data_IF_945378353238
#
_entry.id   IF_945378353238
#
_cell.length_a   1.000
_cell.length_b   1.000
_cell.length_c   1.000
_cell.angle_alpha   90.00
_cell.angle_beta   90.00
_cell.angle_gamma   90.00
#
_symmetry.space_group_name_H-M   'P 1'
#
loop_
_entity.id
_entity.type
_entity.pdbx_description
1 polymer ?
#
# COMPACT_ATOMS: atom_id res chain seq x y z
N UNK A 1 -11.27 -20.04 2.53
CA UNK A 1 -10.67 -19.04 2.39
C UNK A 1 -10.23 -18.77 1.30
N UNK A 2 -10.44 -17.60 0.53
CA UNK A 2 -10.09 -17.01 -0.42
C UNK A 2 -8.37 -16.81 -0.18
N UNK A 3 -7.45 -16.74 -1.23
CA UNK A 3 -5.85 -16.69 -1.28
C UNK A 3 -5.59 -15.05 -0.80
N UNK A 4 -4.94 -14.32 0.23
CA UNK A 4 -4.85 -12.58 -0.15
C UNK A 4 -3.86 -12.50 -1.72
N UNK A 5 -4.25 -11.52 -2.57
CA UNK A 5 -3.52 -11.03 -3.33
C UNK A 5 -1.95 -10.31 -3.16
N UNK A 6 -1.21 -11.14 -3.87
CA UNK A 6 0.18 -10.64 -3.56
C UNK A 6 0.33 -9.03 -4.24
N UNK A 7 0.76 -7.43 -4.29
CA UNK A 7 1.43 -7.04 -4.86
C UNK A 7 2.21 -6.09 -4.43
N UNK A 8 3.15 -5.26 -5.51
CA UNK A 8 4.20 -4.08 -4.65
C UNK A 8 5.31 -4.96 -4.95
N UNK A 9 5.27 -6.11 -5.50
CA UNK A 9 7.11 -6.84 -5.77
C UNK A 9 7.59 -6.66 -6.95
N UNK A 10 8.82 -6.03 -7.03
CA UNK A 10 9.45 -5.90 -8.06
C UNK A 10 10.25 -6.55 -8.35
N UNK A 11 10.88 -6.98 -9.65
CA UNK A 11 12.41 -7.94 -9.65
C UNK A 11 13.81 -7.19 -9.35
N UNK A 12 14.83 -7.55 -8.70
CA UNK A 12 16.01 -7.01 -8.43
C UNK A 12 16.36 -6.58 -9.76
N UNK A 13 17.35 -5.08 -9.33
CA UNK A 13 17.64 -4.45 -10.11
C UNK A 13 18.92 -5.66 -11.54
N UNK A 14 19.05 -5.76 -12.10
CA UNK A 14 19.30 -6.10 -13.07
C UNK A 14 19.16 -8.06 -13.57
N UNK A 15 17.78 -8.40 -12.60
CA UNK A 15 17.62 -10.19 -12.58
C UNK A 15 16.54 -9.83 -13.41
N UNK A 16 16.90 -10.44 -15.14
CA UNK A 16 16.12 -10.25 -16.20
C UNK A 16 15.53 -12.01 -15.90
N UNK A 17 15.59 -12.59 -15.10
CA UNK A 17 15.06 -14.29 -14.79
C UNK A 17 14.12 -14.22 -14.21
N UNK A 18 14.28 -12.97 -13.53
CA UNK A 18 12.73 -12.56 -12.53
C UNK A 18 10.91 -12.19 -13.27
N UNK A 19 10.19 -12.96 -12.69
CA UNK A 19 8.61 -12.46 -13.75
C UNK A 19 8.15 -11.46 -13.04
N UNK A 20 8.94 -10.83 -11.48
CA UNK A 20 8.57 -9.71 -11.20
C UNK A 20 8.73 -8.51 -11.85
N UNK A 21 7.65 -7.79 -12.05
CA UNK A 21 7.48 -6.38 -13.11
C UNK A 21 8.94 -5.54 -12.67
N UNK A 22 9.83 -4.91 -13.41
CA UNK A 22 10.32 -3.41 -12.87
C UNK A 22 9.57 -2.19 -12.85
N UNK A 23 10.07 -1.59 -11.61
CA UNK A 23 9.19 -0.46 -11.54
C UNK A 23 9.50 0.89 -12.04
N UNK A 24 10.76 0.55 -12.96
CA UNK A 24 10.75 1.82 -13.81
C UNK A 24 9.67 1.94 -15.01
N UNK A 25 9.05 0.57 -15.38
CA UNK A 25 8.46 0.85 -16.41
C UNK A 25 7.19 1.42 -15.69
N UNK A 26 6.87 1.75 -14.54
CA UNK A 26 5.49 2.30 -14.31
C UNK A 26 5.71 3.69 -13.60
N UNK A 27 6.60 4.20 -14.09
CA UNK A 27 6.62 5.73 -13.83
C UNK A 27 5.54 6.54 -14.70
N UNK A 28 4.45 7.20 -13.77
CA UNK A 28 3.82 7.76 -14.74
C UNK A 28 3.91 9.69 -14.26
N UNK A 29 4.48 10.30 -14.68
CA UNK A 29 5.01 11.63 -14.54
C UNK A 29 3.76 12.66 -14.57
N UNK A 30 2.86 12.17 -15.21
CA UNK A 30 1.38 12.98 -15.74
C UNK A 30 0.40 12.59 -14.69
N UNK A 31 0.42 11.62 -13.93
CA UNK A 31 -0.43 10.83 -12.55
C UNK A 31 -0.78 12.25 -12.04
N UNK A 32 -2.22 12.25 -12.07
CA UNK A 32 -3.00 13.42 -11.04
C UNK A 32 -2.59 13.26 -9.65
N UNK A 33 -2.26 14.68 -8.87
CA UNK A 33 -1.06 14.28 -7.25
C UNK A 33 -2.22 14.10 -6.30
N UNK A 34 -3.59 14.74 -7.00
CA UNK A 34 -4.65 14.27 -5.52
C UNK A 34 -4.90 12.47 -5.53
N UNK A 35 -4.94 12.31 -6.75
CA UNK A 35 -5.42 10.64 -7.36
C UNK A 35 -4.13 9.98 -6.41
N UNK A 36 -2.48 10.57 -7.15
CA UNK A 36 -1.59 9.44 -6.22
C UNK A 36 -1.55 9.64 -4.83
N UNK A 37 -1.58 11.12 -4.33
CA UNK A 37 -1.68 11.32 -2.72
C UNK A 37 -2.46 10.16 -1.89
N UNK A 38 -3.93 9.93 -2.58
CA UNK A 38 -4.77 9.47 -2.42
C UNK A 38 -4.45 7.83 -1.88
N UNK A 39 -4.27 7.44 -3.38
CA UNK A 39 -3.69 5.71 -3.62
C UNK A 39 -2.65 5.28 -2.29
N UNK A 40 -1.31 6.31 -2.33
CA UNK A 40 -0.29 6.32 -1.59
C UNK A 40 -0.65 6.07 0.07
N UNK A 41 -1.85 7.05 0.52
CA UNK A 41 -2.36 7.25 1.76
C UNK A 41 -2.77 5.60 2.07
N UNK A 42 -3.73 5.37 0.87
CA UNK A 42 -3.97 3.81 1.32
C UNK A 42 -3.13 2.90 1.85
N UNK A 43 -2.20 2.79 0.17
CA UNK A 43 -1.28 1.89 0.71
C UNK A 43 0.08 2.03 1.65
N UNK A 44 -0.19 3.35 2.31
CA UNK A 44 0.56 3.32 4.05
C UNK A 44 -0.03 3.37 4.88
N UNK A 45 -1.52 2.64 5.37
CA UNK A 45 -1.83 2.77 6.77
C UNK A 45 -2.66 0.93 6.57
N UNK A 46 -2.50 0.25 5.97
CA UNK A 46 -2.50 -0.91 5.89
C UNK A 46 -2.33 -1.85 7.16
N UNK A 47 -3.50 -2.59 7.87
CA UNK A 47 -2.91 -3.70 8.65
C UNK A 47 -1.62 -4.43 8.31
N UNK A 48 -0.67 -4.51 9.91
CA UNK A 48 0.38 -5.13 9.97
C UNK A 48 -0.17 -6.94 9.59
N UNK A 49 0.65 -7.28 8.96
CA UNK A 49 0.84 -8.82 8.58
C UNK A 49 2.01 -9.52 9.04
N UNK A 50 3.09 -8.84 8.28
CA UNK A 50 4.00 -9.74 9.29
C UNK A 50 5.60 -8.32 9.32
N UNK A 51 6.24 -8.91 10.22
CA UNK A 51 7.47 -8.09 10.05
C UNK A 51 9.10 -8.82 9.83
N UNK A 52 9.70 -8.84 9.37
CA UNK A 52 10.80 -8.95 8.89
C UNK A 52 12.30 -8.51 9.87
N UNK A 53 13.56 -9.57 9.46
CA UNK A 53 14.79 -9.04 10.53
C UNK A 53 15.54 -8.58 9.61
N UNK A 54 15.31 -7.74 8.70
CA UNK A 54 15.69 -7.07 7.34
C UNK A 54 15.15 -5.74 6.59
N UNK A 55 15.87 -5.39 5.91
CA UNK A 55 15.34 -4.45 4.81
C UNK A 55 15.44 -4.38 3.43
N UNK A 56 13.98 -4.00 2.88
CA UNK A 56 14.50 -3.93 1.73
C UNK A 56 14.93 -2.86 0.81
N UNK A 57 15.95 -2.93 -0.12
CA UNK A 57 16.50 -1.32 -0.63
C UNK A 57 15.05 -0.95 -1.92
N UNK A 58 15.11 -0.18 -2.21
CA UNK A 58 14.44 0.45 -3.40
C UNK A 58 15.36 -0.01 -4.89
N UNK A 59 14.29 0.01 -5.37
CA UNK A 59 15.07 -0.26 -6.54
C UNK A 59 15.30 0.89 -7.73
N UNK A 60 14.43 2.17 -7.25
CA UNK A 60 15.24 3.32 -8.23
C UNK A 60 16.20 4.00 -7.17
N UNK A 61 15.81 3.98 -6.18
CA UNK A 61 16.66 5.42 -4.97
C UNK A 61 17.80 4.30 -4.37
N UNK A 62 17.77 3.17 -4.08
CA UNK A 62 18.68 2.29 -3.17
C UNK A 62 18.10 2.82 -1.78
N UNK A 63 17.24 3.68 -1.23
CA UNK A 63 17.06 3.46 -0.07
C UNK A 63 16.32 1.98 0.73
N UNK A 64 16.57 2.26 2.02
CA UNK A 64 16.15 1.18 2.95
C UNK A 64 14.44 1.30 3.02
N UNK A 65 13.58 0.41 2.52
CA UNK A 65 12.60 0.66 1.95
C UNK A 65 11.28 -0.38 2.79
N UNK A 66 11.42 -0.32 3.89
CA UNK A 66 10.79 -0.99 5.14
C UNK A 66 11.21 -2.69 5.06
N UNK A 67 10.18 -3.37 6.31
CA UNK A 67 10.32 -4.40 7.16
C UNK A 67 9.43 -5.19 7.14
N UNK A 68 8.00 -4.36 6.65
CA UNK A 68 6.96 -4.97 7.29
C UNK A 68 6.09 -5.38 5.59
N UNK A 69 4.84 -6.02 6.05
CA UNK A 69 4.01 -6.54 5.11
C UNK A 69 2.49 -6.20 5.31
N UNK A 70 1.96 -5.30 4.85
CA UNK A 70 0.25 -4.62 5.18
C UNK A 70 -0.52 -5.35 4.16
N UNK A 71 -1.96 -5.69 5.02
CA UNK A 71 -3.05 -6.14 4.20
C UNK A 71 -4.25 -5.52 4.76
N UNK A 72 -4.93 -5.41 3.35
CA UNK A 72 -6.63 -4.68 3.72
C UNK A 72 -7.72 -6.04 4.03
N UNK A 73 -7.07 -7.47 3.88
CA UNK A 73 -7.86 -8.76 3.72
C UNK A 73 -8.48 -9.08 2.55
N UNK A 74 -8.05 -8.27 1.12
CA UNK A 74 -7.84 -8.32 -0.16
C UNK A 74 -6.53 -8.77 -0.58
N UNK A 75 -5.92 -7.86 -0.37
CA UNK A 75 -4.24 -7.72 -0.66
C UNK A 75 -3.13 -7.70 0.15
N UNK A 76 -2.40 -8.04 -0.11
CA UNK A 76 -0.64 -7.82 0.97
C UNK A 76 0.19 -7.15 0.08
N UNK A 77 0.55 -6.46 0.80
CA UNK A 77 1.52 -5.62 -0.17
C UNK A 77 3.02 -5.18 1.16
N UNK A 78 4.14 -4.90 0.66
CA UNK A 78 5.54 -4.49 1.43
C UNK A 78 5.29 -3.34 1.90
N UNK A 79 5.92 -2.56 2.80
CA UNK A 79 5.82 -1.45 3.67
C UNK A 79 6.16 -0.32 2.34
N UNK A 80 6.92 -0.54 1.67
CA UNK A 80 8.19 0.63 0.82
C UNK A 80 7.22 0.54 -0.59
N UNK A 81 5.87 0.08 -0.95
CA UNK A 81 4.87 0.06 -1.76
C UNK A 81 4.62 1.55 -1.96
N UNK A 82 4.15 2.48 -0.68
CA UNK A 82 4.03 3.66 -0.48
C UNK A 82 4.99 5.00 -0.82
N UNK A 83 6.58 3.97 -0.74
CA UNK A 83 7.50 5.02 -1.46
C UNK A 83 7.81 4.84 -3.02
N UNK A 84 7.05 3.82 -3.94
CA UNK A 84 7.40 3.82 -5.12
C UNK A 84 6.19 4.97 -5.55
N UNK A 85 4.91 4.73 -5.02
CA UNK A 85 3.73 5.67 -5.26
C UNK A 85 4.33 7.20 -5.23
N UNK A 86 4.79 7.40 -4.14
CA UNK A 86 4.60 9.23 -3.84
C UNK A 86 6.25 9.57 -3.91
N UNK A 87 7.47 8.90 -3.92
CA UNK A 87 8.43 9.34 -4.56
C UNK A 87 9.23 9.25 -6.01
N UNK A 88 8.33 8.24 -6.34
CA UNK A 88 9.14 7.55 -8.12
C UNK A 88 7.77 7.66 -8.79
N UNK A 89 6.92 8.45 -8.55
CA UNK A 89 5.20 8.25 -9.16
C UNK A 89 5.00 6.84 -10.18
N UNK A 90 5.31 6.14 -9.12
CA UNK A 90 4.99 4.26 -9.74
C UNK A 90 3.66 4.35 -9.59
N UNK A 91 2.90 4.23 -10.63
CA UNK A 91 1.46 4.16 -10.80
C UNK A 91 1.14 2.55 -11.17
N UNK A 92 0.55 2.47 -9.78
CA UNK A 92 -0.55 0.99 -10.06
C UNK A 92 -1.48 0.82 -10.87
N UNK A 93 -1.48 -0.35 -11.51
CA UNK A 93 -3.07 -0.85 -12.51
C UNK A 93 -3.77 -0.38 -11.86
N UNK A 94 -4.43 0.29 -12.77
CA UNK A 94 -5.97 1.51 -12.42
C UNK A 94 -6.72 0.21 -11.66
N UNK A 95 -7.14 -0.89 -11.38
CA UNK A 95 -7.55 -1.76 -10.62
C UNK A 95 -7.35 -1.36 -9.11
N UNK A 96 -5.76 -1.76 -9.12
CA UNK A 96 -5.41 -0.82 -7.09
C UNK A 96 -5.95 0.49 -6.96
N UNK A 97 -5.39 1.01 -8.26
CA UNK A 97 -5.88 2.94 -7.79
C UNK A 97 -7.57 2.95 -7.46
N UNK A 98 -8.43 2.34 -8.18
CA UNK A 98 -9.35 2.42 -8.53
C UNK A 98 -9.86 1.89 -6.51
N UNK A 99 -9.20 0.82 -6.45
CA UNK A 99 -9.38 -0.07 -5.24
C UNK A 99 -9.30 0.92 -3.76
N UNK A 100 -7.85 1.85 -3.97
CA UNK A 100 -7.70 2.54 -2.83
C UNK A 100 -9.07 3.63 -2.63
N UNK A 101 -8.95 4.22 -3.90
CA UNK A 101 -9.82 5.33 -3.79
C UNK A 101 -11.36 4.72 -3.37
N UNK A 102 -12.17 3.61 -3.78
CA UNK A 102 -13.24 2.87 -3.22
C UNK A 102 -13.24 3.02 -1.80
N UNK A 103 -12.44 2.37 -1.26
CA UNK A 103 -11.93 2.11 0.47
C UNK A 103 -11.85 3.29 1.00
N UNK A 104 -11.28 3.87 0.54
CA UNK A 104 -11.09 5.27 1.37
C UNK A 104 -12.56 5.93 1.23
N UNK A 105 -13.14 6.50 0.17
CA UNK A 105 -14.53 6.92 -0.07
C UNK A 105 -15.50 5.78 1.18
N UNK A 106 -15.52 4.82 0.88
CA UNK A 106 -16.23 3.89 1.65
C UNK A 106 -16.30 3.99 3.31
N UNK A 107 -15.09 4.45 3.80
CA UNK A 107 -14.67 4.72 4.93
C UNK A 107 -15.31 6.08 5.76
N UNK A 108 -15.15 7.20 4.80
CA UNK A 108 -15.07 8.76 5.13
C UNK A 108 -17.07 8.53 5.55
N UNK A 109 -17.24 7.53 4.68
CA UNK A 109 -19.06 8.10 4.10
C UNK A 109 -19.77 6.85 5.30
N UNK A 110 -18.85 6.56 6.28
CA UNK A 110 -19.27 6.05 7.37
C UNK A 110 -20.11 6.95 8.89
N UNK A 111 -20.76 6.60 9.13
CA UNK A 111 -21.08 6.89 10.57
C UNK A 111 -20.04 6.75 11.70
N UNK A 112 -19.62 7.90 12.32
CA UNK A 112 -18.71 6.99 13.82
C UNK A 112 -19.51 7.50 15.05
N UNK A 113 -20.16 6.35 15.65
CA UNK A 113 -20.64 6.81 17.24
C UNK A 113 -19.82 6.05 18.12
N UNK A 114 -20.16 7.18 18.67
CA UNK A 114 -19.38 7.46 20.45
C UNK A 114 -20.19 6.04 21.22
N UNK A 115 -21.41 5.83 21.29
CA UNK A 115 -22.06 5.13 22.29
C UNK A 115 -22.26 4.18 22.81
N UNK A 116 -21.08 2.84 22.28
CA UNK A 116 -20.94 1.86 21.92
C UNK A 116 -19.52 1.71 23.65
N UNK A 117 -18.35 3.33 22.94
CA UNK A 117 -17.56 3.38 23.86
C UNK A 117 -17.31 3.88 24.66
N UNK A 118 -18.46 4.43 25.46
CA UNK A 118 -19.28 5.24 26.19
C UNK A 118 -19.52 4.68 27.33
N UNK A 119 -20.45 3.43 26.58
CA UNK A 119 -21.11 2.31 27.65
C UNK A 119 -20.52 1.32 28.23
N UNK A 120 -19.19 1.14 27.33
CA UNK A 120 -18.33 0.04 27.40
C UNK A 120 -17.24 0.15 28.49
N UNK A 121 -17.17 1.85 28.56
CA UNK A 121 -16.37 2.23 29.82
C UNK A 121 -16.73 2.96 31.03
N UNK A 122 -17.41 2.90 31.04
CA UNK A 122 -18.64 3.63 32.32
C UNK A 122 -17.42 3.10 33.50
N UNK A 123 -17.19 3.63 34.57
CA UNK A 123 -16.91 3.00 36.20
C UNK A 123 -17.99 3.51 36.75
N UNK A 124 -18.25 2.37 37.90
CA UNK A 124 -19.37 2.62 38.67
C UNK A 124 -19.24 3.73 39.85
#
# INVERSE_FOLDING_TARGET
>A
MAPLLLIGYWRADGDFTSDYPDPHDWIDTEWDEDERHATWFYFATGTLVRTYMGYSPCRICGINNGAVEYTDGTYVWPEGLAHYILDHEVRLPDQLVRHAQERLDALESREVSPVWWVAATAKG
#
